data_IF_770893399185
#
_entry.id   IF_770893399185
#
_cell.length_a   1.000
_cell.length_b   1.000
_cell.length_c   1.000
_cell.angle_alpha   90.00
_cell.angle_beta   90.00
_cell.angle_gamma   90.00
#
_symmetry.space_group_name_H-M   'P 1'
#
loop_
_entity.id
_entity.type
_entity.pdbx_description
1 polymer ?
#
# COMPACT_ATOMS: atom_id res chain seq x y z
N UNK A 1 2.92 -54.16 39.76
CA UNK A 1 4.00 -54.28 38.99
C UNK A 1 4.14 -54.87 37.31
N UNK A 2 4.77 -54.90 36.29
CA UNK A 2 4.20 -54.44 34.98
C UNK A 2 5.39 -54.73 34.15
N UNK A 3 5.51 -56.45 33.51
CA UNK A 3 6.63 -56.42 32.38
C UNK A 3 6.36 -55.34 31.76
N UNK A 4 7.10 -55.50 30.53
CA UNK A 4 7.98 -54.51 29.73
C UNK A 4 6.68 -54.14 28.54
N UNK A 5 6.25 -55.42 28.24
CA UNK A 5 4.92 -55.56 27.49
C UNK A 5 3.48 -54.69 27.80
N UNK A 6 3.64 -55.16 28.64
CA UNK A 6 2.28 -54.54 29.69
C UNK A 6 2.40 -52.66 30.40
N UNK A 7 3.34 -52.55 30.51
CA UNK A 7 3.50 -51.25 30.78
C UNK A 7 4.11 -50.01 29.53
N UNK A 8 4.79 -51.00 28.80
CA UNK A 8 4.35 -50.20 27.09
C UNK A 8 2.76 -50.30 26.76
N UNK A 9 2.04 -51.16 27.00
CA UNK A 9 0.78 -51.11 26.21
C UNK A 9 -0.33 -50.08 27.50
N UNK A 10 0.00 -49.78 28.63
CA UNK A 10 -0.36 -48.89 29.51
C UNK A 10 -0.26 -47.25 29.47
N UNK A 11 1.33 -47.11 29.28
CA UNK A 11 1.80 -46.34 28.50
C UNK A 11 1.36 -45.98 27.05
N UNK A 12 0.68 -46.44 26.38
CA UNK A 12 0.60 -46.24 25.07
C UNK A 12 1.65 -45.60 24.10
N UNK A 13 3.35 -46.66 24.44
CA UNK A 13 4.33 -46.22 24.21
C UNK A 13 4.69 -47.70 23.37
N UNK A 14 6.01 -47.41 22.27
CA UNK A 14 5.96 -48.84 21.78
C UNK A 14 7.40 -49.30 22.56
N UNK A 15 7.39 -50.50 22.70
CA UNK A 15 8.58 -51.45 23.40
C UNK A 15 10.01 -50.77 23.10
N UNK A 16 10.42 -50.14 21.64
CA UNK A 16 11.13 -49.72 21.72
C UNK A 16 11.69 -48.30 22.47
N UNK A 17 10.65 -47.95 22.24
CA UNK A 17 10.70 -46.49 22.92
C UNK A 17 10.99 -46.93 24.46
N UNK A 18 10.00 -47.41 25.28
CA UNK A 18 10.14 -48.02 26.42
C UNK A 18 11.99 -48.34 27.06
N UNK A 19 12.29 -48.99 25.99
CA UNK A 19 14.02 -49.33 26.06
C UNK A 19 14.98 -48.37 25.99
N UNK A 20 14.71 -47.81 25.25
CA UNK A 20 15.35 -46.02 24.89
C UNK A 20 15.00 -45.01 26.23
N UNK A 21 13.85 -45.22 26.66
CA UNK A 21 14.04 -44.47 27.94
C UNK A 21 14.02 -45.20 29.23
N UNK A 22 14.32 -46.46 29.25
CA UNK A 22 15.35 -46.78 30.13
C UNK A 22 16.48 -46.87 30.05
N UNK A 23 17.24 -47.01 29.21
CA UNK A 23 18.90 -46.28 28.29
C UNK A 23 19.01 -45.08 29.04
N UNK A 24 17.88 -44.06 28.67
CA UNK A 24 18.23 -42.78 29.31
C UNK A 24 18.22 -42.46 30.78
N UNK A 25 17.87 -43.87 31.82
CA UNK A 25 17.50 -43.66 33.06
C UNK A 25 16.25 -42.95 33.30
N UNK A 26 15.19 -42.82 32.79
CA UNK A 26 14.12 -41.92 32.89
C UNK A 26 12.98 -42.78 33.81
N UNK A 27 13.14 -44.21 33.48
CA UNK A 27 12.70 -45.40 34.27
C UNK A 27 13.46 -46.20 34.44
N UNK A 28 13.80 -47.06 35.32
CA UNK A 28 14.48 -48.17 36.18
C UNK A 28 13.63 -49.79 36.40
N UNK A 29 14.14 -50.27 35.70
CA UNK A 29 13.27 -52.29 35.82
C UNK A 29 14.14 -52.32 36.65
N UNK A 30 13.37 -52.85 37.92
CA UNK A 30 13.47 -54.16 38.77
C UNK A 30 14.06 -55.51 38.32
N UNK A 31 15.36 -56.14 38.76
CA UNK A 31 15.70 -57.43 38.06
C UNK A 31 14.92 -57.98 38.64
N UNK A 32 14.23 -59.44 38.45
CA UNK A 32 13.49 -59.98 39.26
C UNK A 32 14.48 -61.69 39.34
N UNK A 33 14.62 -62.83 40.50
CA UNK A 33 15.27 -63.55 40.20
C UNK A 33 15.46 -64.42 39.06
N UNK A 34 13.99 -64.45 38.38
CA UNK A 34 14.14 -65.03 36.94
C UNK A 34 14.81 -64.47 35.55
N UNK A 35 15.53 -63.37 35.72
CA UNK A 35 16.14 -62.54 35.07
C UNK A 35 14.80 -61.91 33.93
N UNK A 36 13.92 -61.37 34.66
CA UNK A 36 13.42 -60.38 34.02
C UNK A 36 12.93 -58.89 34.66
N UNK A 37 12.73 -58.09 33.58
CA UNK A 37 12.47 -56.93 34.14
C UNK A 37 11.30 -56.60 34.78
N UNK A 38 11.05 -55.95 36.08
CA UNK A 38 9.70 -55.36 36.06
C UNK A 38 9.71 -54.12 37.04
N UNK A 39 8.81 -53.57 36.26
CA UNK A 39 8.38 -51.57 36.42
C UNK A 39 7.26 -51.97 37.71
N UNK A 40 7.51 -50.61 38.35
CA UNK A 40 6.01 -50.25 39.31
C UNK A 40 5.32 -49.28 38.73
N UNK A 41 3.77 -49.12 39.79
CA UNK A 41 3.06 -48.40 38.71
C UNK A 41 3.63 -47.06 38.97
N UNK A 42 4.93 -46.18 40.06
CA UNK A 42 5.72 -45.09 39.89
C UNK A 42 5.88 -44.76 38.54
N UNK A 43 6.74 -46.41 37.93
CA UNK A 43 7.26 -45.80 36.33
C UNK A 43 6.33 -45.44 35.61
N UNK A 44 5.24 -46.01 35.67
CA UNK A 44 3.98 -45.95 34.83
C UNK A 44 3.33 -44.38 35.00
N UNK A 45 3.31 -44.06 36.11
CA UNK A 45 2.81 -42.62 36.23
C UNK A 45 4.00 -41.26 35.85
N UNK A 46 5.40 -41.38 35.77
CA UNK A 46 6.92 -41.17 35.52
C UNK A 46 6.73 -41.02 34.13
N UNK A 47 6.53 -41.89 33.36
CA UNK A 47 6.28 -41.97 31.62
C UNK A 47 4.77 -41.29 31.27
N UNK A 48 4.02 -41.24 32.28
CA UNK A 48 2.85 -40.76 31.82
C UNK A 48 3.01 -39.02 31.99
N UNK A 49 3.40 -38.36 33.23
CA UNK A 49 4.37 -37.24 33.37
C UNK A 49 5.39 -37.06 32.28
N UNK A 50 5.99 -37.40 31.66
CA UNK A 50 6.71 -37.88 30.79
C UNK A 50 6.24 -36.99 29.29
N UNK A 51 5.39 -37.74 29.04
CA UNK A 51 4.52 -37.58 27.67
C UNK A 51 3.75 -36.15 27.78
N UNK A 52 3.12 -35.77 29.11
CA UNK A 52 2.82 -34.19 29.43
C UNK A 52 3.20 -33.38 28.84
N UNK A 53 4.80 -33.53 29.82
CA UNK A 53 5.52 -32.74 29.33
C UNK A 53 6.24 -32.27 27.95
N UNK A 54 6.25 -33.52 27.18
CA UNK A 54 6.62 -33.42 25.53
C UNK A 54 5.43 -33.33 24.54
N UNK A 55 4.57 -33.82 25.06
CA UNK A 55 3.62 -32.62 24.42
C UNK A 55 3.38 -31.47 24.64
N UNK A 56 3.87 -30.63 25.71
CA UNK A 56 4.33 -29.23 25.91
C UNK A 56 5.40 -28.72 24.58
N UNK A 57 6.28 -29.32 23.82
CA UNK A 57 7.29 -28.68 23.26
C UNK A 57 8.43 -28.92 23.42
N UNK A 58 8.51 -29.54 24.84
CA UNK A 58 10.43 -30.08 25.65
C UNK A 58 10.77 -31.36 25.07
N UNK A 59 11.93 -30.62 24.90
CA UNK A 59 12.64 -31.91 24.64
C UNK A 59 12.83 -33.33 25.40
N UNK A 60 13.21 -34.23 25.13
CA UNK A 60 13.46 -35.62 26.20
C UNK A 60 14.39 -35.23 27.43
N UNK A 61 15.69 -34.97 27.09
CA UNK A 61 16.41 -33.90 28.05
C UNK A 61 16.08 -32.72 28.88
N UNK A 62 14.87 -32.06 28.44
CA UNK A 62 14.64 -30.71 29.35
C UNK A 62 13.11 -31.51 30.48
N UNK A 63 12.57 -32.65 29.49
CA UNK A 63 11.32 -33.58 30.11
C UNK A 63 12.54 -33.95 31.56
N UNK A 64 13.02 -34.82 30.98
CA UNK A 64 13.88 -35.73 32.38
C UNK A 64 14.51 -34.71 33.26
N UNK A 65 14.96 -33.10 33.28
CA UNK A 65 15.21 -32.37 34.08
C UNK A 65 14.29 -31.68 34.89
N UNK A 66 13.19 -31.68 34.28
CA UNK A 66 11.52 -31.54 34.98
C UNK A 66 11.60 -32.45 36.04
N UNK A 67 11.89 -34.03 35.35
CA UNK A 67 11.03 -35.19 36.22
C UNK A 67 12.21 -35.16 37.34
N UNK A 68 13.57 -34.88 37.47
CA UNK A 68 14.76 -35.27 38.49
C UNK A 68 15.10 -33.59 39.26
N UNK A 69 14.71 -32.83 38.95
CA UNK A 69 15.29 -31.59 39.47
C UNK A 69 14.21 -30.53 39.93
N UNK A 70 14.22 -29.49 40.36
CA UNK A 70 13.15 -28.46 40.64
C UNK A 70 12.96 -27.45 39.06
N UNK A 71 12.29 -27.33 38.94
CA UNK A 71 11.65 -26.81 37.29
C UNK A 71 12.79 -25.65 37.33
N UNK A 72 13.53 -25.58 36.04
CA UNK A 72 14.03 -23.95 35.64
C UNK A 72 13.31 -23.93 34.93
N UNK A 73 13.02 -22.52 35.87
CA UNK A 73 11.50 -21.51 35.10
C UNK A 73 12.10 -20.53 33.44
N UNK A 74 13.44 -20.92 34.05
CA UNK A 74 13.95 -20.10 32.94
C UNK A 74 13.38 -20.66 31.56
N UNK A 75 14.18 -22.10 31.77
CA UNK A 75 14.07 -22.43 30.07
C UNK A 75 12.52 -22.54 29.91
N UNK A 76 11.62 -22.80 31.07
CA UNK A 76 10.51 -22.60 30.38
C UNK A 76 9.52 -21.90 30.02
N UNK A 77 9.86 -20.24 30.53
CA UNK A 77 9.91 -19.13 29.82
C UNK A 77 10.53 -19.01 28.00
N UNK A 78 11.54 -19.68 28.08
CA UNK A 78 12.32 -19.73 26.49
C UNK A 78 11.79 -20.28 25.92
N UNK A 79 11.19 -21.62 26.23
CA UNK A 79 10.40 -22.10 25.31
C UNK A 79 9.06 -21.87 25.23
N UNK A 80 8.39 -21.21 25.88
CA UNK A 80 7.28 -19.95 25.79
C UNK A 80 7.20 -19.46 24.91
N UNK A 81 7.90 -18.41 25.19
CA UNK A 81 8.40 -17.67 23.94
C UNK A 81 8.64 -18.04 22.95
N UNK A 82 9.44 -19.25 22.28
CA UNK A 82 9.77 -19.52 21.19
C UNK A 82 8.41 -20.22 20.49
N UNK A 83 7.12 -20.80 21.36
CA UNK A 83 6.19 -21.11 20.86
C UNK A 83 5.29 -19.81 20.69
N UNK A 84 5.09 -18.49 21.58
CA UNK A 84 4.32 -17.64 20.95
C UNK A 84 4.88 -17.10 19.67
N UNK A 85 6.17 -17.23 19.62
CA UNK A 85 7.07 -16.65 17.90
C UNK A 85 6.39 -17.41 17.24
N UNK A 86 6.41 -18.98 17.24
CA UNK A 86 6.06 -19.96 16.05
C UNK A 86 4.43 -19.48 15.50
N UNK A 87 3.83 -19.46 17.06
CA UNK A 87 2.06 -19.48 16.55
C UNK A 87 2.13 -18.14 15.64
N UNK A 88 2.58 -17.07 16.18
CA UNK A 88 2.57 -15.69 15.63
C UNK A 88 2.84 -15.71 13.79
N UNK A 89 3.64 -16.65 13.71
CA UNK A 89 4.58 -16.52 12.55
C UNK A 89 3.08 -17.98 11.77
N UNK A 90 2.35 -19.08 12.05
CA UNK A 90 1.77 -19.77 11.12
C UNK A 90 0.68 -18.76 11.74
N UNK A 91 0.27 -17.95 12.12
CA UNK A 91 -1.21 -17.23 12.59
C UNK A 91 -1.14 -16.51 11.32
N UNK A 92 0.16 -15.78 10.71
CA UNK A 92 0.62 -15.05 9.79
C UNK A 92 0.16 -15.81 8.02
N UNK A 93 1.04 -16.96 8.28
CA UNK A 93 0.58 -18.14 7.32
C UNK A 93 -0.76 -18.25 7.02
N UNK A 94 -1.43 -18.32 7.82
CA UNK A 94 -3.10 -18.63 8.20
C UNK A 94 -3.56 -17.31 7.42
N UNK A 95 -3.09 -15.96 7.63
CA UNK A 95 -4.32 -15.22 7.20
C UNK A 95 -3.77 -14.49 5.64
N UNK A 96 -2.51 -14.78 5.30
CA UNK A 96 -2.46 -15.23 3.73
C UNK A 96 -2.82 -15.63 3.07
N UNK A 97 -2.87 -17.39 3.54
CA UNK A 97 -3.70 -18.42 2.74
C UNK A 97 -5.36 -18.26 3.03
N UNK A 98 -5.84 -17.71 3.68
CA UNK A 98 -7.35 -17.39 4.15
C UNK A 98 -7.36 -16.62 2.83
N UNK A 99 -6.84 -15.15 2.76
CA UNK A 99 -6.99 -13.83 2.19
C UNK A 99 -7.10 -14.42 0.33
N UNK A 100 -5.74 -15.00 0.21
CA UNK A 100 -6.04 -15.68 -1.07
C UNK A 100 -6.80 -16.42 -1.96
N UNK A 101 -7.43 -17.25 -0.41
CA UNK A 101 -8.69 -17.81 -0.79
C UNK A 101 -10.10 -16.92 -0.97
N UNK A 102 -10.01 -16.04 -0.90
CA UNK A 102 -11.10 -15.01 -0.17
C UNK A 102 -12.00 -14.94 1.10
N UNK A 103 -11.72 -15.70 1.62
CA UNK A 103 -11.84 -15.83 3.31
C UNK A 103 -11.52 -14.21 4.03
N UNK A 104 -10.80 -14.06 3.92
CA UNK A 104 -10.52 -12.08 4.52
C UNK A 104 -9.60 -11.25 3.16
N UNK A 105 -9.54 -9.97 4.39
CA UNK A 105 -9.30 -8.56 3.32
C UNK A 105 -7.85 -9.20 2.69
N UNK A 106 -7.25 -8.55 1.79
CA UNK A 106 -5.78 -8.98 1.65
C UNK A 106 -4.79 -7.50 1.46
N UNK A 107 -5.76 -6.46 2.27
CA UNK A 107 -5.27 -4.90 1.94
C UNK A 107 -3.74 -4.88 2.60
N UNK A 108 -3.58 -5.28 3.74
CA UNK A 108 -2.09 -5.01 4.34
C UNK A 108 -0.89 -5.89 3.44
N UNK A 109 -1.86 -6.80 2.83
CA UNK A 109 -0.26 -7.98 2.26
C UNK A 109 -0.20 -7.59 0.57
N UNK A 110 -1.16 -6.77 -0.02
CA UNK A 110 -1.23 -5.64 -0.71
C UNK A 110 -0.44 -4.50 -1.03
N UNK A 111 -0.30 -3.71 0.13
CA UNK A 111 0.28 -2.62 0.65
C UNK A 111 1.33 -2.90 1.04
N UNK A 112 2.08 -3.84 1.97
CA UNK A 112 3.17 -4.92 1.69
C UNK A 112 4.22 -4.85 0.73
N UNK A 113 3.33 -5.79 -0.50
CA UNK A 113 3.91 -6.64 -1.43
C UNK A 113 4.46 -5.16 -2.58
N UNK A 114 3.58 -4.29 -2.21
CA UNK A 114 4.00 -3.13 -3.60
C UNK A 114 4.79 -2.48 -2.81
N UNK A 115 5.18 -2.08 -1.68
CA UNK A 115 6.26 -1.45 -1.35
C UNK A 115 7.75 -2.70 -1.41
N UNK A 116 7.54 -3.64 -1.23
CA UNK A 116 8.91 -4.21 -1.34
C UNK A 116 9.33 -5.33 -2.86
N UNK A 117 8.41 -5.47 -3.76
CA UNK A 117 7.81 -5.68 -4.89
C UNK A 117 7.08 -5.43 -5.71
N UNK A 118 6.78 -4.16 -6.02
CA UNK A 118 5.74 -3.61 -7.44
C UNK A 118 5.70 -3.82 -8.34
N UNK A 119 7.08 -4.14 -9.42
CA UNK A 119 6.56 -4.87 -10.54
C UNK A 119 6.39 -6.73 -10.37
N UNK A 120 6.67 -7.19 -9.43
CA UNK A 120 6.26 -8.78 -9.41
C UNK A 120 4.55 -8.90 -8.73
N UNK A 121 4.37 -7.82 -8.27
CA UNK A 121 2.94 -7.37 -7.40
C UNK A 121 1.86 -7.48 -8.79
N UNK A 122 2.37 -6.34 -9.78
CA UNK A 122 1.36 -6.07 -11.24
C UNK A 122 1.29 -6.74 -11.67
N UNK A 123 2.69 -7.76 -11.87
CA UNK A 123 2.61 -9.15 -13.08
C UNK A 123 2.16 -9.79 -12.72
N UNK A 124 1.59 -10.48 -10.77
CA UNK A 124 1.30 -11.01 -10.19
C UNK A 124 -0.38 -11.39 -10.65
N UNK A 125 -0.81 -9.99 -10.51
CA UNK A 125 -2.16 -9.34 -10.59
C UNK A 125 -3.17 -9.71 -11.39
N UNK A 126 -1.97 -9.48 -12.79
CA UNK A 126 -2.04 -9.33 -14.56
C UNK A 126 -2.30 -11.12 -14.51
N UNK A 127 -1.59 -12.15 -13.67
CA UNK A 127 -2.04 -13.66 -13.78
C UNK A 127 -2.45 -14.13 -13.29
N UNK A 128 -3.50 -13.22 -12.17
CA UNK A 128 -4.65 -13.38 -11.63
C UNK A 128 -5.81 -13.04 -12.55
N UNK A 129 -5.95 -12.88 -13.60
CA UNK A 129 -6.60 -12.24 -15.00
C UNK A 129 -6.91 -11.15 -14.71
N UNK A 130 -6.69 -9.88 -13.70
CA UNK A 130 -6.83 -8.40 -13.94
C UNK A 130 -6.31 -7.82 -15.18
N UNK A 131 -6.21 -7.28 -15.97
CA UNK A 131 -5.89 -5.91 -16.73
C UNK A 131 -5.31 -4.92 -16.38
N UNK A 132 -4.42 -4.27 -16.55
CA UNK A 132 -3.37 -3.13 -16.26
C UNK A 132 -3.87 -2.41 -15.41
N UNK A 133 -5.22 -2.10 -15.96
CA UNK A 133 -5.71 -0.39 -15.25
C UNK A 133 -6.56 -1.00 -13.91
N UNK A 134 -7.35 -2.41 -14.05
CA UNK A 134 -7.89 -2.88 -13.20
C UNK A 134 -6.52 -3.31 -11.73
N UNK A 135 -5.67 -3.84 -12.36
CA UNK A 135 -4.03 -4.04 -11.37
C UNK A 135 -3.46 -2.52 -11.03
N UNK A 136 -3.80 -1.41 -11.57
CA UNK A 136 -3.52 -0.06 -10.64
C UNK A 136 -4.60 0.28 -9.78
N UNK A 137 -5.52 -0.28 -10.07
CA UNK A 137 -7.01 0.33 -9.46
C UNK A 137 -6.57 -0.45 -8.27
N UNK A 138 -6.41 -1.80 -8.29
CA UNK A 138 -6.24 -2.57 -6.89
C UNK A 138 -4.85 -2.12 -5.93
N UNK A 139 -3.72 -1.78 -6.71
CA UNK A 139 -2.78 -1.23 -6.02
C UNK A 139 -3.39 0.32 -5.40
N UNK A 140 -3.96 1.08 -5.62
CA UNK A 140 -4.35 2.64 -5.30
C UNK A 140 -5.74 2.44 -4.91
N UNK A 141 -6.41 2.30 -5.03
CA UNK A 141 -7.97 2.21 -4.43
C UNK A 141 -8.71 1.08 -3.90
N UNK A 142 -8.37 0.07 -4.38
CA UNK A 142 -9.54 -0.88 -3.42
C UNK A 142 -8.41 -1.89 -2.45
N UNK A 143 -7.47 -1.70 -2.76
CA UNK A 143 -6.07 -2.49 -1.92
C UNK A 143 -6.53 -3.99 -1.29
N UNK A 144 -8.05 -4.00 -1.96
CA UNK A 144 -8.57 -5.71 -2.01
C UNK A 144 -8.82 -5.95 -3.05
N UNK A 145 -8.51 -7.34 -3.73
CA UNK A 145 -9.14 -8.00 -4.68
C UNK A 145 -10.43 -8.47 -4.85
N UNK A 146 -10.60 -9.08 -3.17
CA UNK A 146 -11.84 -9.93 -3.09
C UNK A 146 -12.83 -8.95 -2.98
N UNK A 147 -12.42 -7.76 -2.81
CA UNK A 147 -14.04 -6.86 -2.75
C UNK A 147 -13.63 -5.46 -3.94
N UNK A 148 -13.32 -5.89 -4.97
CA UNK A 148 -12.74 -4.86 -5.91
C UNK A 148 -14.01 -4.77 -6.38
N UNK A 149 -14.16 -5.03 -7.15
CA UNK A 149 -16.20 -4.95 -8.27
C UNK A 149 -16.88 -4.05 -7.13
N UNK A 150 -17.00 -4.90 -6.29
CA UNK A 150 -17.89 -3.70 -5.38
C UNK A 150 -17.20 -2.89 -4.62
N UNK A 151 -16.16 -2.25 -4.12
CA UNK A 151 -15.77 -1.26 -4.24
C UNK A 151 -15.42 -0.05 -5.19
N UNK A 152 -14.95 -1.10 -6.29
CA UNK A 152 -14.98 0.21 -7.56
C UNK A 152 -16.62 0.57 -8.15
N UNK A 153 -17.95 -0.05 -7.84
CA UNK A 153 -18.69 0.45 -7.78
C UNK A 153 -19.46 1.23 -7.31
N UNK A 154 -19.25 1.06 -5.87
CA UNK A 154 -19.45 1.89 -4.92
C UNK A 154 -18.93 3.41 -5.19
N UNK A 155 -17.24 3.66 -5.68
CA UNK A 155 -16.46 4.39 -5.71
C UNK A 155 -16.91 5.24 -6.46
N UNK A 156 -16.97 4.43 -8.20
CA UNK A 156 -17.83 5.05 -9.18
C UNK A 156 -19.15 6.00 -9.43
N UNK A 157 -19.91 5.31 -7.49
CA UNK A 157 -21.36 5.92 -7.33
C UNK A 157 -21.23 7.33 -6.80
N UNK A 158 -20.41 7.69 -6.23
CA UNK A 158 -19.30 8.83 -5.60
C UNK A 158 -19.28 9.93 -6.69
N UNK A 159 -17.54 9.36 -7.47
CA UNK A 159 -17.16 10.31 -7.85
C UNK A 159 -17.72 10.44 -9.78
N UNK A 160 -18.60 9.62 -10.40
CA UNK A 160 -19.04 9.96 -11.36
C UNK A 160 -19.76 11.36 -11.41
N UNK A 161 -19.99 12.25 -10.47
CA UNK A 161 -20.98 13.70 -9.94
C UNK A 161 -19.80 14.53 -9.71
N UNK A 162 -18.39 13.84 -9.94
CA UNK A 162 -17.75 14.85 -9.42
C UNK A 162 -16.74 15.63 -9.94
N UNK A 163 -17.05 16.81 -10.28
CA UNK A 163 -15.74 17.97 -11.74
C UNK A 163 -14.19 17.70 -11.26
N UNK A 164 -14.08 17.56 -10.50
CA UNK A 164 -12.47 16.99 -9.65
C UNK A 164 -12.38 15.68 -9.42
N UNK A 165 -10.93 15.37 -9.30
CA UNK A 165 -10.54 14.13 -8.85
C UNK A 165 -9.47 14.78 -8.10
N UNK A 166 -9.33 15.43 -7.19
CA UNK A 166 -8.37 15.94 -6.60
C UNK A 166 -8.30 17.85 -6.26
N UNK A 167 -7.93 18.10 -4.96
CA UNK A 167 -7.56 19.73 -4.80
C UNK A 167 -6.98 20.26 -6.47
N UNK A 168 -7.40 21.45 -6.68
CA UNK A 168 -7.27 22.19 -7.79
C UNK A 168 -7.91 22.77 -8.38
N UNK A 169 -7.52 24.46 -8.82
CA UNK A 169 -8.13 25.47 -8.92
C UNK A 169 -7.61 26.16 -10.28
N UNK A 170 -8.28 26.83 -11.26
CA UNK A 170 -8.03 27.65 -12.10
C UNK A 170 -7.17 28.51 -12.00
N UNK A 171 -7.22 29.19 -10.98
CA UNK A 171 -6.30 30.42 -10.13
C UNK A 171 -5.15 30.10 -9.55
N UNK A 172 -5.12 28.74 -9.54
CA UNK A 172 -3.78 28.17 -8.80
C UNK A 172 -2.56 27.98 -9.95
N UNK A 173 -3.81 27.27 -11.32
CA UNK A 173 -3.25 26.79 -12.53
C UNK A 173 -2.63 28.19 -13.27
N UNK A 174 -3.51 29.22 -13.46
CA UNK A 174 -3.35 30.75 -14.17
C UNK A 174 -2.20 31.17 -13.31
N UNK A 175 -2.02 31.30 -11.59
CA UNK A 175 -0.91 31.57 -11.08
C UNK A 175 0.36 30.93 -11.86
N UNK A 176 0.61 29.51 -11.83
CA UNK A 176 1.58 29.03 -12.79
C UNK A 176 1.89 29.44 -13.71
N UNK A 177 1.08 29.85 -14.75
CA UNK A 177 1.31 29.55 -15.89
C UNK A 177 2.12 31.18 -16.13
N UNK A 178 1.44 32.10 -15.09
CA UNK A 178 2.12 33.57 -15.41
C UNK A 178 3.35 33.75 -15.00
N UNK A 179 3.81 32.51 -13.74
CA UNK A 179 5.24 32.75 -13.58
C UNK A 179 6.24 31.73 -14.11
N UNK A 180 5.72 31.18 -15.52
CA UNK A 180 6.80 31.30 -16.32
C UNK A 180 7.40 31.94 -17.46
N UNK A 181 8.83 32.08 -17.44
CA UNK A 181 9.31 33.30 -18.02
C UNK A 181 9.14 32.97 -19.61
N UNK A 182 8.47 32.25 -20.10
CA UNK A 182 8.24 32.00 -21.73
C UNK A 182 6.69 31.70 -21.92
N UNK A 183 6.46 31.67 -23.18
CA UNK A 183 5.29 31.39 -23.50
C UNK A 183 5.13 30.16 -24.15
N UNK A 184 4.51 29.01 -23.57
CA UNK A 184 4.95 27.38 -24.53
C UNK A 184 4.19 27.82 -25.56
N UNK A 185 4.61 26.67 -26.38
CA UNK A 185 4.11 26.12 -27.87
C UNK A 185 3.39 25.04 -27.84
N UNK A 186 4.03 24.30 -27.29
CA UNK A 186 3.99 22.19 -26.98
C UNK A 186 3.97 22.08 -25.12
N UNK A 187 2.33 21.79 -24.81
CA UNK A 187 2.36 21.39 -23.87
C UNK A 187 2.15 20.28 -23.74
N UNK A 188 3.03 19.27 -22.84
CA UNK A 188 2.14 17.51 -22.58
C UNK A 188 1.62 17.60 -21.12
N UNK A 189 0.24 17.97 -21.18
CA UNK A 189 -0.45 17.46 -19.98
C UNK A 189 -0.60 16.12 -19.36
N UNK A 190 -0.16 15.79 -18.44
CA UNK A 190 -0.36 14.38 -17.78
C UNK A 190 -1.09 14.34 -16.52
N UNK A 191 -2.29 13.35 -16.93
CA UNK A 191 -3.23 13.44 -15.83
C UNK A 191 -4.23 14.18 -16.17
N UNK A 192 -5.07 14.27 -17.04
CA UNK A 192 -5.45 15.60 -17.44
C UNK A 192 -7.17 15.32 -16.63
N UNK A 193 -7.43 14.28 -15.87
CA UNK A 193 -8.89 14.16 -15.70
C UNK A 193 -9.60 15.18 -16.28
N UNK A 194 -10.86 15.81 -15.42
CA UNK A 194 -12.02 16.82 -15.82
C UNK A 194 -11.44 18.06 -16.23
N UNK A 195 -10.24 18.37 -16.76
CA UNK A 195 -10.10 19.46 -17.21
C UNK A 195 -9.52 20.98 -16.94
N UNK A 196 -9.71 20.76 -15.76
CA UNK A 196 -9.41 22.07 -15.03
C UNK A 196 -8.13 22.48 -15.40
N UNK A 197 -7.21 22.26 -15.28
CA UNK A 197 -6.02 22.79 -15.41
C UNK A 197 -5.61 22.82 -17.49
N UNK A 198 -6.34 21.73 -18.23
CA UNK A 198 -6.72 22.36 -19.95
C UNK A 198 -7.38 23.20 -20.17
N UNK A 199 -8.48 23.67 -19.56
CA UNK A 199 -9.00 25.06 -19.34
C UNK A 199 -8.72 25.78 -19.76
N UNK A 200 -7.58 25.95 -18.49
CA UNK A 200 -7.27 26.77 -18.36
C UNK A 200 -5.87 27.35 -19.22
N UNK A 201 -5.15 26.35 -19.43
CA UNK A 201 -4.25 26.06 -20.47
C UNK A 201 -4.32 26.68 -21.47
N UNK A 202 -5.86 26.07 -22.05
CA UNK A 202 -6.39 27.08 -22.95
C UNK A 202 -6.69 28.52 -23.19
N UNK A 203 -6.99 29.09 -22.32
CA UNK A 203 -7.78 29.92 -22.26
C UNK A 203 -6.19 31.31 -22.06
N UNK A 204 -5.06 30.85 -21.44
CA UNK A 204 -4.40 31.53 -21.19
C UNK A 204 -2.94 31.33 -21.91
N UNK A 205 -3.22 30.38 -22.83
CA UNK A 205 -1.68 30.32 -23.43
C UNK A 205 -2.10 30.19 -25.14
N UNK A 206 -1.44 30.25 -26.18
CA UNK A 206 -1.51 30.00 -27.67
C UNK A 206 -1.18 28.61 -27.76
N UNK A 207 -0.94 27.46 -27.21
CA UNK A 207 0.19 26.27 -27.45
C UNK A 207 -1.02 24.95 -27.90
N UNK A 208 -0.31 24.51 -28.40
CA UNK A 208 -0.97 23.24 -28.73
C UNK A 208 -0.71 22.38 -27.27
N UNK A 209 -1.95 21.55 -26.95
CA UNK A 209 -1.74 20.78 -25.89
C UNK A 209 -2.02 19.57 -26.04
N UNK A 210 -1.25 18.44 -25.48
CA UNK A 210 -1.75 16.85 -25.56
C UNK A 210 -1.73 16.67 -24.37
N UNK A 211 -2.85 16.71 -23.99
CA UNK A 211 -3.84 15.86 -22.90
C UNK A 211 -4.00 14.54 -22.74
N UNK A 212 -3.37 14.01 -21.38
CA UNK A 212 -2.75 12.37 -21.50
C UNK A 212 -3.64 11.94 -20.05
N UNK A 213 -4.35 10.74 -20.43
CA UNK A 213 -5.29 10.20 -18.62
C UNK A 213 -5.18 8.83 -19.58
N UNK A 214 -5.38 8.01 -18.54
CA UNK A 214 -5.92 6.75 -18.80
C UNK A 214 -7.29 6.24 -19.00
N UNK A 215 -8.04 7.18 -18.45
CA UNK A 215 -9.53 6.80 -18.21
C UNK A 215 -9.63 7.87 -19.31
N UNK A 216 -10.60 6.76 -20.84
CA UNK A 216 -11.42 7.31 -21.70
C UNK A 216 -12.49 8.31 -21.51
N UNK A 217 -13.25 8.06 -20.88
CA UNK A 217 -14.41 9.09 -20.15
C UNK A 217 -13.90 10.56 -19.87
N UNK A 218 -12.47 10.74 -19.14
CA UNK A 218 -11.54 12.06 -19.06
C UNK A 218 -11.67 12.59 -20.15
N UNK A 219 -10.55 12.05 -21.24
CA UNK A 219 -10.52 12.41 -22.78
C UNK A 219 -11.81 12.72 -23.21
N UNK A 220 -13.23 12.00 -23.00
CA UNK A 220 -14.41 12.64 -23.44
C UNK A 220 -14.76 14.13 -23.33
N UNK A 221 -14.55 13.98 -22.00
CA UNK A 221 -14.54 15.68 -21.31
C UNK A 221 -13.95 16.75 -21.34
N UNK A 222 -12.78 16.00 -21.94
CA UNK A 222 -11.79 17.04 -22.71
C UNK A 222 -12.57 17.42 -24.13
N UNK A 223 -12.52 16.44 -24.75
CA UNK A 223 -13.03 16.98 -26.04
C UNK A 223 -14.31 17.49 -25.99
N UNK A 224 -15.24 17.54 -25.13
CA UNK A 224 -16.00 18.71 -24.85
C UNK A 224 -15.95 19.84 -24.52
N UNK A 225 -15.11 19.91 -23.65
CA UNK A 225 -13.74 21.30 -23.41
C UNK A 225 -14.10 21.85 -24.13
N UNK A 226 -13.10 20.93 -25.13
CA UNK A 226 -12.60 21.85 -26.91
C UNK A 226 -13.59 22.17 -27.78
N UNK A 227 -14.87 21.69 -27.78
CA UNK A 227 -16.21 22.11 -28.09
C UNK A 227 -17.06 23.34 -27.93
N UNK A 228 -16.98 22.90 -26.32
CA UNK A 228 -17.60 24.24 -25.95
C UNK A 228 -16.88 25.83 -26.13
N UNK A 229 -15.69 25.78 -26.20
CA UNK A 229 -14.37 26.76 -26.22
C UNK A 229 -13.99 26.78 -27.87
N UNK A 230 -14.85 26.47 -28.69
CA UNK A 230 -14.20 26.27 -29.74
C UNK A 230 -13.16 26.04 -30.35
N UNK A 231 -12.16 25.24 -29.29
CA UNK A 231 -10.74 25.14 -29.70
C UNK A 231 -10.20 23.82 -29.92
N UNK A 232 -11.04 23.38 -31.02
CA UNK A 232 -10.86 21.82 -31.11
C UNK A 232 -9.46 21.18 -32.36
N UNK A 233 -8.56 22.44 -32.69
CA UNK A 233 -7.33 22.25 -33.61
C UNK A 233 -5.91 22.71 -32.21
N UNK A 234 -6.45 22.84 -31.33
CA UNK A 234 -5.18 23.30 -29.97
C UNK A 234 -5.09 22.11 -29.02
N UNK A 235 -6.10 21.28 -29.13
CA UNK A 235 -5.82 20.15 -28.09
C UNK A 235 -5.89 18.37 -29.08
N UNK A 236 -5.07 17.67 -28.47
CA UNK A 236 -5.16 16.54 -28.95
C UNK A 236 -4.93 15.65 -27.70
N UNK A 237 -5.79 14.68 -27.16
CA UNK A 237 -6.28 13.69 -26.27
C UNK A 237 -5.56 12.06 -26.55
N UNK A 238 -4.97 11.56 -25.58
CA UNK A 238 -4.15 10.52 -25.90
C UNK A 238 -4.78 9.96 -24.78
N UNK A 239 -5.32 8.37 -25.07
CA UNK A 239 -4.86 7.30 -24.00
C UNK A 239 -3.86 6.75 -23.71
N UNK A 240 -2.95 6.86 -22.53
CA UNK A 240 -1.95 6.37 -22.21
C UNK A 240 -1.70 6.31 -20.88
N UNK A 241 -0.66 5.68 -20.28
CA UNK A 241 -0.41 5.19 -18.90
C UNK A 241 0.63 6.19 -18.76
N UNK A 242 0.46 7.21 -18.24
CA UNK A 242 1.73 8.43 -17.60
C UNK A 242 3.39 7.29 -17.33
N UNK A 243 3.18 6.20 -16.64
CA UNK A 243 4.69 5.59 -16.75
C UNK A 243 5.25 5.19 -17.85
N UNK A 244 4.10 4.89 -19.27
CA UNK A 244 4.98 4.59 -20.37
C UNK A 244 4.05 5.66 -21.39
N UNK A 245 4.77 6.63 -21.66
CA UNK A 245 3.95 7.47 -22.74
C UNK A 245 4.50 7.63 -23.84
N UNK A 246 3.45 7.50 -25.20
CA UNK A 246 4.02 7.02 -26.57
C UNK A 246 4.78 8.27 -27.32
N UNK A 247 5.75 8.96 -26.47
CA UNK A 247 6.51 10.07 -27.51
C UNK A 247 7.51 10.12 -27.39
N UNK A 248 8.10 11.05 -28.55
CA UNK A 248 9.53 11.22 -28.91
C UNK A 248 10.12 11.89 -27.79
N UNK A 249 11.50 11.56 -27.35
CA UNK A 249 12.28 13.05 -27.00
C UNK A 249 12.12 14.26 -27.34
N UNK A 250 12.50 15.07 -26.34
CA UNK A 250 12.31 17.01 -27.16
C UNK A 250 11.10 17.09 -27.71
N UNK A 251 10.22 16.64 -27.53
CA UNK A 251 8.64 16.96 -27.76
C UNK A 251 8.12 18.70 -27.65
N UNK A 252 8.42 18.52 -26.10
CA UNK A 252 7.68 19.41 -25.79
C UNK A 252 8.43 20.59 -24.97
N UNK A 253 8.06 21.43 -24.54
CA UNK A 253 8.43 22.85 -24.30
C UNK A 253 8.21 22.94 -22.59
N UNK A 254 6.95 22.30 -22.24
CA UNK A 254 6.07 22.40 -20.96
C UNK A 254 5.51 21.26 -20.83
N UNK A 255 5.74 20.51 -19.62
CA UNK A 255 5.33 19.19 -19.05
C UNK A 255 3.96 20.21 -17.79
N UNK A 256 3.02 19.56 -18.07
CA UNK A 256 2.34 19.60 -16.98
C UNK A 256 1.17 18.97 -16.25
N UNK A 257 1.63 18.64 -15.13
CA UNK A 257 0.93 17.68 -13.90
C UNK A 257 0.30 18.23 -12.67
N UNK A 258 -1.00 17.88 -12.52
CA UNK A 258 -1.33 18.28 -11.19
C UNK A 258 -1.89 16.99 -11.04
N UNK A 259 -2.06 17.26 -9.56
CA UNK A 259 -2.89 15.74 -8.72
C UNK A 259 -1.99 14.37 -8.85
N UNK A 260 -1.54 14.09 -9.66
CA UNK A 260 -1.32 12.93 -10.56
C UNK A 260 -0.27 11.88 -10.43
N UNK A 261 0.70 13.11 -10.73
CA UNK A 261 2.71 12.24 -10.36
C UNK A 261 3.09 11.42 -9.64
N UNK A 262 1.55 11.55 -8.04
CA UNK A 262 2.30 10.43 -6.72
C UNK A 262 1.74 8.85 -7.34
N UNK A 263 1.31 8.65 -8.52
CA UNK A 263 0.72 7.05 -8.94
C UNK A 263 1.80 6.54 -9.42
N UNK A 264 2.91 7.33 -10.39
CA UNK A 264 4.06 6.23 -10.59
C UNK A 264 5.19 6.75 -9.42
N UNK A 265 5.09 7.90 -8.33
CA UNK A 265 5.96 8.21 -7.31
C UNK A 265 6.75 9.29 -8.46
N UNK A 266 6.61 10.63 -7.66
CA UNK A 266 6.75 11.88 -8.14
C UNK A 266 8.54 11.85 -8.39
N UNK A 267 9.55 10.93 -7.81
CA UNK A 267 11.45 11.22 -8.07
C UNK A 267 10.95 10.01 -9.62
N UNK A 268 10.12 9.50 -9.94
CA UNK A 268 10.33 8.44 -10.67
C UNK A 268 9.57 9.34 -11.75
N UNK A 269 8.56 10.14 -11.86
CA UNK A 269 8.10 11.45 -12.80
C UNK A 269 8.98 12.49 -13.29
N UNK A 270 9.62 12.70 -12.03
CA UNK A 270 10.92 13.67 -12.45
C UNK A 270 12.17 12.70 -13.59
N UNK A 271 12.59 11.41 -13.32
CA UNK A 271 13.59 11.50 -14.17
C UNK A 271 12.92 10.57 -15.40
N UNK A 272 11.72 10.01 -15.43
CA UNK A 272 11.16 9.75 -16.72
C UNK A 272 10.76 10.58 -17.92
N UNK A 273 9.75 11.62 -17.42
CA UNK A 273 9.49 12.59 -18.42
C UNK A 273 10.76 13.97 -18.45
N UNK A 274 11.59 13.60 -18.30
CA UNK A 274 12.97 14.26 -18.77
C UNK A 274 12.89 14.73 -20.35
N UNK A 275 13.68 13.27 -20.32
CA UNK A 275 13.56 12.71 -21.91
C UNK A 275 12.48 13.83 -22.52
N UNK A 276 11.27 13.77 -22.66
CA UNK A 276 10.20 14.54 -22.86
C UNK A 276 10.41 15.94 -23.46
N UNK A 277 10.90 16.76 -22.44
CA UNK A 277 11.01 17.69 -23.00
C UNK A 277 12.23 18.37 -23.25
N UNK A 278 11.97 19.44 -24.12
CA UNK A 278 13.54 20.10 -24.61
C UNK A 278 14.12 20.42 -24.05
N UNK A 279 15.43 21.11 -24.24
CA UNK A 279 16.89 21.82 -23.55
C UNK A 279 16.15 23.00 -22.63
N UNK A 280 15.88 23.74 -22.96
CA UNK A 280 15.05 24.84 -22.18
C UNK A 280 13.36 24.60 -21.92
N UNK A 281 13.27 23.40 -21.09
CA UNK A 281 11.97 22.94 -21.07
C UNK A 281 11.62 23.31 -20.20
N UNK A 282 10.25 23.00 -19.27
CA UNK A 282 10.39 23.24 -18.11
C UNK A 282 9.02 22.14 -17.45
N UNK A 283 8.82 21.79 -16.42
CA UNK A 283 7.68 20.73 -15.84
C UNK A 283 7.13 21.64 -14.62
N UNK A 284 5.91 21.75 -15.01
CA UNK A 284 5.15 22.18 -13.45
C UNK A 284 4.29 21.47 -13.16
N UNK A 285 4.66 20.84 -11.85
CA UNK A 285 4.05 19.64 -11.03
C UNK A 285 3.66 20.18 -9.87
N UNK A 286 2.34 19.15 -9.59
CA UNK A 286 1.67 19.73 -8.08
C UNK A 286 1.82 18.30 -7.46
N UNK A 287 2.12 18.46 -6.18
CA UNK A 287 2.45 17.41 -5.00
C UNK A 287 1.83 17.28 -3.89
N UNK A 288 1.61 16.53 -3.10
CA UNK A 288 1.02 16.59 -1.55
C UNK A 288 2.65 16.64 -0.97
N UNK A 289 2.47 17.53 -0.14
CA UNK A 289 3.84 17.78 0.74
C UNK A 289 3.41 18.40 2.39
N UNK A 290 4.34 17.22 3.21
CA UNK A 290 4.66 18.07 4.16
C UNK A 290 4.78 19.95 4.43
N UNK A 291 3.78 20.19 5.03
CA UNK A 291 3.99 21.75 4.92
C UNK A 291 5.19 22.28 6.24
N UNK A 292 5.16 20.84 7.36
CA UNK A 292 6.16 20.87 8.40
C UNK A 292 6.69 20.35 8.76
N UNK A 293 8.01 20.32 9.56
CA UNK A 293 9.24 19.77 9.69
C UNK A 293 8.58 18.00 10.74
N UNK A 294 7.75 18.56 11.37
CA UNK A 294 7.37 17.15 12.46
C UNK A 294 5.77 17.14 12.06
N UNK A 295 5.48 16.58 11.57
CA UNK A 295 3.89 16.56 11.49
C UNK A 295 3.09 15.09 12.56
N UNK A 296 2.36 15.72 12.53
CA UNK A 296 1.24 14.70 13.63
C UNK A 296 1.09 13.39 13.99
N UNK A 297 1.56 12.62 15.04
CA UNK A 297 1.29 11.20 15.01
C UNK A 297 -0.45 10.33 14.21
N UNK A 298 -1.06 11.04 14.54
CA UNK A 298 -2.13 11.22 13.48
C UNK A 298 -1.96 11.24 12.10
N UNK A 299 -1.55 12.58 11.28
CA UNK A 299 -1.15 12.67 9.65
C UNK A 299 -0.56 11.65 9.32
N UNK A 300 0.91 11.80 10.35
CA UNK A 300 1.45 10.70 9.60
C UNK A 300 1.05 9.31 9.66
N UNK A 301 0.31 8.54 10.27
CA UNK A 301 0.37 7.38 10.58
C UNK A 301 -0.79 7.01 8.51
N UNK A 302 -2.04 8.52 8.81
CA UNK A 302 -2.59 8.51 7.73
C UNK A 302 -2.09 8.46 6.65
N UNK A 303 -0.81 9.32 6.12
CA UNK A 303 -0.57 9.78 4.81
C UNK A 303 0.34 8.35 4.62
N UNK A 304 1.36 7.89 5.62
CA UNK A 304 2.06 6.90 5.83
C UNK A 304 1.33 5.44 4.70
N UNK A 305 0.32 5.27 4.77
CA UNK A 305 -0.57 4.24 4.35
C UNK A 305 -0.99 4.57 3.23
N UNK A 306 -1.64 5.71 3.08
CA UNK A 306 -2.42 6.64 1.50
C UNK A 306 -1.52 6.97 0.61
N UNK A 307 -0.35 7.90 0.93
CA UNK A 307 0.69 8.06 0.24
C UNK A 307 2.13 8.33 1.32
N UNK A 308 3.29 6.58 1.23
CA UNK A 308 4.52 7.06 1.66
C UNK A 308 5.36 7.77 1.13
N UNK A 309 5.80 8.31 -0.20
CA UNK A 309 6.35 9.16 -0.48
C UNK A 309 6.01 10.48 0.01
N UNK A 310 5.04 10.80 0.82
CA UNK A 310 5.16 12.51 0.94
C UNK A 310 6.13 12.66 1.36
N UNK A 311 6.55 13.58 0.96
CA UNK A 311 7.85 14.75 1.88
C UNK A 311 7.89 15.85 1.85
N UNK A 312 8.89 16.49 2.50
CA UNK A 312 8.79 18.06 2.95
C UNK A 312 9.33 18.99 0.97
N UNK A 313 9.05 20.14 1.28
CA UNK A 313 9.13 21.06 0.02
C UNK A 313 10.42 20.90 -0.91
N UNK A 314 11.30 20.85 0.82
CA UNK A 314 13.10 21.15 0.56
C UNK A 314 13.41 19.73 -0.03
N UNK A 315 12.71 18.84 0.10
CA UNK A 315 13.20 16.98 -0.27
C UNK A 315 12.88 17.00 -1.30
N UNK A 316 11.64 17.56 -2.21
CA UNK A 316 11.19 17.32 -3.64
C UNK A 316 12.46 18.07 -4.57
N UNK A 317 12.48 19.37 -4.02
CA UNK A 317 13.58 20.30 -4.33
C UNK A 317 14.96 19.56 -4.74
N UNK A 318 15.61 19.14 -3.75
CA UNK A 318 16.45 18.26 -3.90
C UNK A 318 16.87 16.86 -4.90
N UNK A 319 15.72 16.30 -4.88
CA UNK A 319 15.17 15.01 -5.94
C UNK A 319 15.43 15.98 -6.80
N UNK A 320 14.44 16.61 -7.62
CA UNK A 320 14.47 17.42 -8.84
C UNK A 320 15.95 17.67 -9.43
N UNK A 321 16.55 18.22 -8.78
CA UNK A 321 17.64 18.75 -8.27
C UNK A 321 18.64 17.35 -9.01
N UNK A 322 18.79 16.33 -8.36
CA UNK A 322 19.70 15.36 -8.81
C UNK A 322 18.62 14.82 -10.30
N UNK A 323 17.60 14.91 -10.39
CA UNK A 323 16.89 14.51 -11.83
C UNK A 323 17.37 15.17 -13.02
N UNK A 324 18.07 16.37 -12.48
CA UNK A 324 18.91 17.80 -13.40
C UNK A 324 17.67 18.55 -14.18
N UNK A 325 17.11 19.04 -12.93
CA UNK A 325 15.91 19.93 -13.16
C UNK A 325 16.51 21.24 -11.91
N UNK A 326 16.22 22.57 -12.22
CA UNK A 326 16.37 23.55 -11.65
C UNK A 326 15.33 24.40 -10.64
N UNK A 327 14.92 24.56 -9.70
CA UNK A 327 13.52 25.33 -9.31
C UNK A 327 13.56 26.45 -9.88
N UNK A 328 12.44 27.13 -10.25
CA UNK A 328 12.13 28.28 -11.03
C UNK A 328 11.36 29.24 -9.49
N UNK A 329 10.71 28.50 -9.49
CA UNK A 329 9.00 29.05 -7.96
C UNK A 329 8.44 27.82 -7.66
N UNK A 330 8.12 27.96 -6.83
CA UNK A 330 7.08 26.99 -6.03
C UNK A 330 6.36 27.78 -5.17
N UNK A 331 4.93 27.30 -5.33
CA UNK A 331 3.83 28.30 -4.46
C UNK A 331 3.05 26.75 -3.28
N UNK A 332 2.55 26.83 -2.45
CA UNK A 332 0.71 26.55 -2.02
C UNK A 332 -0.26 26.22 -2.92
N UNK A 333 -0.73 25.18 -3.20
CA UNK A 333 -2.49 25.69 -3.17
C UNK A 333 -3.20 26.07 -2.63
N UNK A 334 -4.31 26.91 -3.33
CA UNK A 334 -5.36 27.46 -2.58
C UNK A 334 -6.15 26.81 -1.74
N UNK A 335 -6.60 27.42 -0.49
CA UNK A 335 -8.17 26.41 0.29
C UNK A 335 -8.85 25.84 -0.90
N UNK A 336 -9.12 27.31 -1.82
CA UNK A 336 -10.31 27.33 -3.01
C UNK A 336 -10.21 26.34 -3.69
N UNK A 337 -8.84 25.56 -3.84
CA UNK A 337 -8.57 24.36 -4.48
C UNK A 337 -8.97 22.83 -3.78
N UNK A 338 -8.25 23.14 -2.51
CA UNK A 338 -9.10 21.64 -1.91
C UNK A 338 -10.78 22.37 -1.54
N UNK A 339 -11.70 23.07 -1.34
CA UNK A 339 -12.73 22.87 -1.42
C UNK A 339 -13.46 22.84 -2.94
N UNK A 340 -12.90 23.39 -3.80
CA UNK A 340 -13.24 22.50 -4.93
C UNK A 340 -13.50 20.84 -5.17
N UNK A 341 -12.49 20.51 -4.96
CA UNK A 341 -12.87 18.77 -4.36
C UNK A 341 -13.69 18.21 -3.39
N UNK A 342 -13.01 18.49 -1.93
CA UNK A 342 -13.39 18.25 -0.83
C UNK A 342 -15.11 18.60 -0.38
N UNK A 343 -16.09 19.61 -0.87
CA UNK A 343 -17.20 20.25 -0.48
C UNK A 343 -18.06 19.37 -1.69
N UNK A 344 -18.01 19.37 -2.64
CA UNK A 344 -18.50 18.14 -3.54
C UNK A 344 -18.49 16.81 -3.06
N UNK A 345 -17.61 16.06 -2.81
CA UNK A 345 -16.81 14.56 -2.59
C UNK A 345 -17.94 14.72 -1.05
N UNK A 346 -17.65 15.32 0.02
CA UNK A 346 -18.51 15.71 1.35
C UNK A 346 -19.95 15.61 0.91
N UNK A 347 -20.52 16.14 0.54
CA UNK A 347 -22.08 16.53 -0.39
C UNK A 347 -22.31 15.27 -0.46
N UNK A 348 -21.57 14.27 -1.70
CA UNK A 348 -21.60 12.58 -2.27
C UNK A 348 -21.62 11.95 -1.32
N UNK A 349 -21.25 11.72 -0.43
CA UNK A 349 -20.92 10.98 0.42
C UNK A 349 -21.68 10.66 1.47
N UNK A 350 -22.35 12.21 1.95
CA UNK A 350 -23.04 12.35 2.96
C UNK A 350 -24.91 11.78 2.19
N UNK A 351 -24.61 12.30 0.67
CA UNK A 351 -25.75 11.72 0.09
C UNK A 351 -25.97 10.60 0.08
N UNK A 352 -25.16 9.91 -0.06
CA UNK A 352 -25.08 7.98 -0.10
C UNK A 352 -25.22 7.64 0.28
N UNK A 353 -24.65 8.10 2.29
CA UNK A 353 -24.32 7.38 3.14
C UNK A 353 -25.27 6.06 3.62
N UNK A 354 -26.54 6.32 3.35
CA UNK A 354 -27.58 5.31 3.84
C UNK A 354 -27.44 4.26 2.51
N UNK A 355 -27.34 4.41 0.97
CA UNK A 355 -27.64 3.11 0.49
C UNK A 355 -26.03 2.45 -0.06
N UNK A 356 -25.11 3.18 0.60
CA UNK A 356 -23.75 2.29 0.77
C UNK A 356 -23.52 2.19 2.18
N UNK A 357 -24.88 1.93 2.69
CA UNK A 357 -23.76 1.90 4.17
C UNK A 357 -23.17 -0.05 4.14
N UNK A 358 -22.13 0.22 4.92
CA UNK A 358 -21.02 -0.97 5.03
C UNK A 358 -20.29 -1.21 3.77
N UNK A 359 -19.90 -0.47 2.50
CA UNK A 359 -19.46 -0.22 1.71
C UNK A 359 -17.64 0.48 2.49
N UNK A 360 -16.80 -0.29 1.94
CA UNK A 360 -15.50 0.09 2.16
C UNK A 360 -15.01 1.12 1.45
N UNK A 361 -15.69 1.56 0.03
CA UNK A 361 -15.44 2.43 -0.56
C UNK A 361 -15.69 3.91 0.29
N UNK A 362 -16.83 3.81 0.60
CA UNK A 362 -17.81 4.85 1.44
C UNK A 362 -16.80 5.59 2.97
N UNK A 363 -16.50 3.84 3.61
CA UNK A 363 -15.26 4.11 4.45
C UNK A 363 -14.12 5.08 4.57
N UNK A 364 -13.61 4.40 3.56
CA UNK A 364 -12.54 5.30 2.96
C UNK A 364 -12.04 6.34 2.92
N UNK A 365 -13.49 7.01 1.97
CA UNK A 365 -13.69 7.73 1.73
C UNK A 365 -14.32 8.97 3.34
N UNK A 366 -14.40 8.56 4.15
CA UNK A 366 -14.94 9.16 5.34
C UNK A 366 -13.36 9.49 6.06
N UNK A 367 -12.89 8.88 5.93
CA UNK A 367 -11.17 8.48 6.47
C UNK A 367 -10.50 9.83 6.17
N UNK A 368 -10.43 9.75 4.66
CA UNK A 368 -10.01 10.88 3.92
C UNK A 368 -10.40 12.57 4.10
N UNK A 369 -11.76 12.39 4.07
CA UNK A 369 -12.36 13.38 4.55
C UNK A 369 -12.16 14.08 6.20
N UNK A 370 -11.89 13.34 6.63
CA UNK A 370 -11.83 13.29 8.29
C UNK A 370 -9.80 13.51 8.24
N UNK A 371 -8.88 12.99 7.57
CA UNK A 371 -7.97 13.51 7.62
C UNK A 371 -7.86 15.07 6.97
N UNK A 372 -8.66 15.09 6.04
CA UNK A 372 -8.48 16.63 5.05
C UNK A 372 -9.02 17.92 6.41
N UNK A 373 -9.82 17.16 7.11
CA UNK A 373 -10.92 18.18 8.33
C UNK A 373 -9.82 18.72 9.27
N UNK A 374 -8.64 17.37 9.59
CA UNK A 374 -8.22 17.43 10.49
C UNK A 374 -6.99 17.88 10.31
N UNK A 375 -6.75 18.70 8.62
CA UNK A 375 -5.37 19.10 8.29
C UNK A 375 -4.73 19.58 9.03
N UNK A 376 -5.07 20.56 9.88
CA UNK A 376 -4.38 21.88 10.48
C UNK A 376 -3.14 22.49 9.97
N UNK A 377 -3.29 22.50 8.58
CA UNK A 377 -1.79 23.56 7.79
C UNK A 377 -0.72 22.01 7.76
N UNK A 378 -0.59 21.05 8.21
CA UNK A 378 0.30 20.40 8.50
C UNK A 378 0.85 19.90 7.07
N UNK A 379 -0.15 20.05 5.92
CA UNK A 379 0.40 19.69 4.66
C UNK A 379 -0.77 20.19 3.87
N UNK A 380 -0.31 20.02 2.60
CA UNK A 380 -0.86 21.17 1.28
C UNK A 380 -0.20 20.47 0.24
N UNK A 381 -0.86 20.77 -0.93
CA UNK A 381 -0.20 20.61 -2.37
C UNK A 381 0.44 21.51 -2.71
N UNK A 382 1.81 21.68 -3.24
CA UNK A 382 2.76 22.73 -3.65
C UNK A 382 2.93 22.24 -5.13
N UNK A 383 2.61 23.61 -5.79
CA UNK A 383 2.93 23.37 -6.90
C UNK A 383 4.22 24.00 -7.40
N UNK A 384 5.12 23.00 -7.74
CA UNK A 384 6.46 23.18 -8.25
C UNK A 384 7.01 23.35 -9.72
N UNK A 385 7.67 24.96 -10.27
CA UNK A 385 8.03 25.20 -11.49
C UNK A 385 9.41 24.86 -11.54
N UNK A 386 9.79 24.08 -12.25
CA UNK A 386 11.27 23.59 -12.41
C UNK A 386 11.65 23.75 -14.03
N UNK A 387 12.85 24.19 -14.38
CA UNK A 387 13.64 24.30 -15.55
C UNK A 387 14.53 22.64 -15.63
N UNK A 388 14.86 22.56 -16.70
CA UNK A 388 15.62 21.69 -17.03
C UNK A 388 17.19 22.24 -17.25
N UNK A 389 17.67 21.47 -16.38
CA UNK A 389 18.69 21.95 -15.98
C UNK A 389 20.07 21.20 -17.06
#
# INVERSE_FOLDING_TARGET
MYKISQLAERAGISRTTLLYYEKLGIIKGARQANGYRSYSDKDLQRLLLLQKLQAGGLTLKECQACLDAQINRDLLKDRLNQLDLEISQKQKSRELLAALLGESSLSEWHDTLDQLAPDAHLDWLIKQGFDEKQAMRLKWLSKDMNEHDRYMRDFDRVFSQLTCWGPGSQQDTRSAIQKLPFSPKHILEIGCGQGIATRTLLEHTQAHITAVDNEEYALENINQIMQQLGETKRVTTVCANMAKLPFESKQFDLIWCETSAYIMGVENAFKEWRHLLSDDGYLVLSDLIWSVEEPSSDAMRFWHKEYPDMTTEETRIRQAKRAGYTLVDSFPVSDQAWDNYYQPLKARVNELAHELAGSSALADLNREISAYDNRNGEFNYQIFILKTG
#
